data_IF_338556730192
#
_entry.id   IF_338556730192
#
_cell.length_a   1.000
_cell.length_b   1.000
_cell.length_c   1.000
_cell.angle_alpha   90.00
_cell.angle_beta   90.00
_cell.angle_gamma   90.00
#
_symmetry.space_group_name_H-M   'P 1'
#
loop_
_entity.id
_entity.type
_entity.pdbx_description
1 polymer ?
#
# COMPACT_ATOMS: atom_id res chain seq x y z
N UNK A 1 -19.36 -29.90 -7.16
CA UNK A 1 -20.20 -29.58 -6.48
C UNK A 1 -21.76 -30.80 -5.99
N UNK A 2 -21.83 -30.94 -4.83
CA UNK A 2 -23.47 -31.98 -4.74
C UNK A 2 -24.40 -31.53 -4.66
N UNK A 3 -25.33 -31.46 -5.72
CA UNK A 3 -26.36 -31.08 -6.06
C UNK A 3 -27.43 -31.21 -4.43
N UNK A 4 -28.19 -30.13 -4.02
CA UNK A 4 -29.25 -30.24 -3.07
C UNK A 4 -28.89 -30.06 -1.64
N UNK A 5 -27.70 -29.59 -1.46
CA UNK A 5 -27.52 -29.07 0.31
C UNK A 5 -28.54 -27.83 0.37
N UNK A 6 -29.41 -27.67 1.25
CA UNK A 6 -29.99 -26.93 1.44
C UNK A 6 -29.63 -25.66 2.26
N UNK A 7 -29.20 -24.20 1.81
CA UNK A 7 -27.86 -23.79 1.77
C UNK A 7 -28.34 -23.42 3.43
N UNK A 8 -29.11 -23.38 4.26
CA UNK A 8 -29.42 -23.22 5.87
C UNK A 8 -28.82 -24.43 6.45
N UNK A 9 -28.52 -25.57 5.64
CA UNK A 9 -28.05 -26.55 6.28
C UNK A 9 -26.49 -26.94 6.78
N UNK A 10 -26.23 -26.45 5.02
CA UNK A 10 -24.75 -26.25 4.78
C UNK A 10 -24.29 -25.24 5.88
N UNK A 11 -24.86 -23.88 6.14
CA UNK A 11 -24.57 -22.99 7.54
C UNK A 11 -24.94 -23.42 7.96
N UNK A 12 -25.49 -24.05 9.01
CA UNK A 12 -25.33 -24.38 10.32
C UNK A 12 -24.62 -25.47 10.33
N UNK A 13 -23.72 -26.24 9.50
CA UNK A 13 -22.56 -27.03 9.68
C UNK A 13 -21.52 -26.39 9.37
N UNK A 14 -21.28 -25.75 8.79
CA UNK A 14 -19.93 -24.62 9.07
C UNK A 14 -19.97 -24.02 10.33
N UNK A 15 -20.59 -23.18 10.63
CA UNK A 15 -20.74 -22.79 12.25
C UNK A 15 -20.64 -23.61 13.60
N UNK A 16 -20.96 -24.69 13.04
CA UNK A 16 -20.93 -26.26 14.21
C UNK A 16 -19.15 -26.32 14.15
N UNK A 17 -18.32 -26.39 12.89
CA UNK A 17 -16.91 -26.63 12.79
C UNK A 17 -16.07 -25.49 12.79
N UNK A 18 -16.82 -24.27 13.07
CA UNK A 18 -15.99 -23.12 13.99
C UNK A 18 -15.80 -22.14 13.24
N UNK A 19 -16.27 -22.37 11.05
CA UNK A 19 -16.12 -21.59 10.56
C UNK A 19 -17.37 -20.45 10.58
N UNK A 20 -16.93 -18.80 10.80
CA UNK A 20 -17.54 -17.88 11.38
C UNK A 20 -17.00 -17.12 9.65
N UNK A 21 -18.12 -16.86 9.22
CA UNK A 21 -18.40 -15.67 8.06
C UNK A 21 -18.81 -14.30 8.56
N UNK A 22 -18.25 -13.38 8.26
CA UNK A 22 -18.59 -11.67 8.53
C UNK A 22 -18.39 -10.85 7.50
N UNK A 23 -19.55 -10.41 7.10
CA UNK A 23 -19.20 -9.06 6.76
C UNK A 23 -18.51 -7.96 7.03
N UNK A 24 -17.43 -7.10 6.17
CA UNK A 24 -16.91 -5.94 6.89
C UNK A 24 -17.16 -4.84 6.19
N UNK A 25 -17.61 -4.04 6.62
CA UNK A 25 -18.01 -2.79 5.98
C UNK A 25 -16.77 -2.13 6.09
N UNK A 26 -16.12 -2.29 4.63
CA UNK A 26 -14.56 -1.32 4.56
C UNK A 26 -14.53 -0.03 3.48
N UNK A 27 -14.19 0.81 3.91
CA UNK A 27 -14.05 2.09 2.84
C UNK A 27 -13.25 1.76 1.91
N UNK A 28 -12.38 1.16 1.77
CA UNK A 28 -10.91 1.06 1.50
C UNK A 28 -9.91 -0.31 1.84
N UNK A 29 -9.29 -0.86 0.92
CA UNK A 29 -8.37 -2.03 1.25
C UNK A 29 -6.80 -1.60 0.41
N UNK A 30 -6.16 -1.57 1.17
CA UNK A 30 -4.60 -0.94 0.39
C UNK A 30 -3.93 -2.25 0.91
N UNK A 31 -3.45 -2.66 -0.25
CA UNK A 31 -2.62 -4.73 -0.25
C UNK A 31 -1.17 -3.59 -0.85
N UNK A 32 -0.46 -3.63 0.34
CA UNK A 32 1.36 -3.01 0.04
C UNK A 32 1.94 -4.26 -0.01
N UNK A 33 2.75 -4.20 -1.66
CA UNK A 33 3.84 -4.85 -1.68
C UNK A 33 5.06 -4.40 -1.97
N UNK A 34 6.19 -4.95 -2.34
CA UNK A 34 7.63 -4.24 -2.22
C UNK A 34 8.16 -3.23 -3.04
N UNK A 35 7.01 -3.28 -4.00
CA UNK A 35 6.87 -2.53 -5.36
C UNK A 35 6.10 -1.49 -5.99
N UNK A 36 4.63 -2.08 -4.77
CA UNK A 36 3.72 -0.77 -5.63
C UNK A 36 2.58 -1.31 -4.29
N UNK A 37 1.23 -0.30 -4.31
CA UNK A 37 0.52 -0.65 -3.73
C UNK A 37 -1.36 -0.55 -4.44
N UNK A 38 -1.85 -1.92 -3.84
CA UNK A 38 -3.26 -1.92 -5.05
C UNK A 38 -4.21 -1.45 -4.03
N UNK A 39 -5.16 -0.75 -4.42
CA UNK A 39 -5.86 0.12 -3.87
C UNK A 39 -7.66 -0.17 -4.36
N UNK A 40 -7.85 -0.72 -3.53
CA UNK A 40 -9.52 -1.34 -3.78
C UNK A 40 -10.49 -0.37 -2.85
N UNK A 41 -10.98 0.50 -4.20
CA UNK A 41 -12.08 1.50 -3.87
C UNK A 41 -13.12 0.76 -3.69
N UNK A 42 -14.26 1.32 -2.84
CA UNK A 42 -15.63 1.03 -2.06
C UNK A 42 -15.59 -0.69 -2.17
N UNK A 43 -14.78 -1.37 -1.31
CA UNK A 43 -14.49 -3.06 -1.68
C UNK A 43 -15.92 -3.81 -0.82
N UNK A 44 -16.14 -4.54 -1.46
CA UNK A 44 -16.85 -5.79 -0.52
C UNK A 44 -15.83 -6.40 0.21
N UNK A 45 -15.52 -6.81 1.18
CA UNK A 45 -15.10 -7.28 1.99
C UNK A 45 -16.29 -8.52 3.20
N UNK A 46 -15.49 -9.86 2.62
CA UNK A 46 -16.04 -10.90 3.57
C UNK A 46 -14.95 -11.45 3.92
N UNK A 47 -14.44 -11.73 5.75
CA UNK A 47 -13.88 -12.36 5.99
C UNK A 47 -14.32 -13.96 6.68
N UNK A 48 -13.53 -14.79 6.71
CA UNK A 48 -14.16 -15.95 7.07
C UNK A 48 -12.64 -16.44 8.34
N UNK A 49 -13.20 -16.79 9.32
CA UNK A 49 -12.41 -17.10 10.25
C UNK A 49 -12.18 -18.72 10.16
N UNK A 50 -11.17 -19.67 10.26
CA UNK A 50 -11.32 -21.25 9.95
C UNK A 50 -10.14 -21.36 11.29
N UNK A 51 -10.15 -22.00 12.10
CA UNK A 51 -9.41 -22.61 12.95
C UNK A 51 -8.59 -21.60 13.51
N UNK A 52 -8.62 -20.47 13.65
CA UNK A 52 -7.25 -19.39 14.02
C UNK A 52 -7.17 -18.93 13.10
N UNK A 53 -7.42 -19.00 11.61
CA UNK A 53 -6.86 -18.36 10.50
C UNK A 53 -7.81 -17.25 9.68
N UNK A 54 -7.48 -16.42 9.81
CA UNK A 54 -8.56 -15.09 8.73
C UNK A 54 -8.34 -15.34 7.07
N UNK A 55 -9.31 -15.36 6.74
CA UNK A 55 -9.22 -15.30 5.29
C UNK A 55 -9.91 -13.99 4.97
N UNK A 56 -9.40 -13.73 4.21
CA UNK A 56 -10.46 -11.86 3.68
C UNK A 56 -11.00 -12.42 1.97
N UNK A 57 -12.01 -12.40 1.46
CA UNK A 57 -12.10 -12.06 0.05
C UNK A 57 -12.82 -10.66 -0.39
N UNK A 58 -12.01 -10.20 -1.17
CA UNK A 58 -12.41 -8.88 -1.36
C UNK A 58 -12.72 -8.65 -2.94
N UNK A 59 -13.65 -7.34 -3.10
CA UNK A 59 -13.85 -7.54 -4.89
C UNK A 59 -14.45 -6.16 -4.69
N UNK A 60 -13.82 -5.21 -6.07
CA UNK A 60 -14.07 -3.41 -5.64
C UNK A 60 -13.34 -3.08 -7.14
N UNK A 61 -13.10 -1.74 -7.04
CA UNK A 61 -12.45 -1.20 -8.54
C UNK A 61 -11.12 -0.98 -7.40
N UNK A 62 -10.06 -1.23 -8.64
CA UNK A 62 -8.58 -1.90 -8.01
C UNK A 62 -8.26 -0.79 -8.95
N UNK A 63 -7.10 -0.27 -8.22
CA UNK A 63 -5.86 0.75 -8.63
C UNK A 63 -4.63 0.65 -8.15
N UNK A 64 -3.21 0.75 -8.73
CA UNK A 64 -2.12 0.52 -8.75
C UNK A 64 -1.52 1.72 -8.67
N UNK A 65 -0.92 1.90 -7.40
CA UNK A 65 0.23 2.51 -7.21
C UNK A 65 1.65 2.27 -7.04
N UNK A 66 2.06 2.33 -7.88
CA UNK A 66 4.04 2.14 -7.76
C UNK A 66 4.19 2.76 -6.40
N UNK A 67 4.85 2.36 -6.04
CA UNK A 67 6.15 2.54 -4.61
C UNK A 67 7.33 3.13 -5.40
N UNK A 68 7.46 4.87 -5.60
CA UNK A 68 8.55 4.66 -6.10
C UNK A 68 9.98 4.76 -4.67
N UNK A 69 10.53 4.13 -4.97
CA UNK A 69 12.10 4.16 -4.63
C UNK A 69 12.34 5.71 -4.24
N UNK A 70 12.05 6.81 -5.48
CA UNK A 70 12.49 7.76 -5.48
C UNK A 70 12.72 8.55 -4.36
N UNK A 71 13.40 8.81 -3.57
CA UNK A 71 13.12 9.30 -2.00
C UNK A 71 11.82 10.51 -2.52
N UNK A 72 11.28 10.85 -1.76
CA UNK A 72 10.25 11.98 -1.08
C UNK A 72 10.75 12.92 -1.16
N UNK A 73 11.01 13.59 -2.17
CA UNK A 73 12.16 15.15 -2.09
C UNK A 73 11.18 16.15 -2.10
N UNK A 74 10.98 16.50 -0.99
CA UNK A 74 10.28 17.84 -0.74
C UNK A 74 10.76 18.96 -1.27
N UNK A 75 9.97 20.34 -1.30
CA UNK A 75 10.32 21.20 -2.15
C UNK A 75 11.08 22.29 -1.11
N UNK A 76 11.30 21.69 0.39
CA UNK A 76 11.85 22.14 1.49
C UNK A 76 13.34 21.91 1.58
N UNK A 77 13.65 20.81 1.18
CA UNK A 77 14.78 20.28 1.01
C UNK A 77 15.61 20.87 -0.01
N UNK A 78 14.97 20.64 -1.12
CA UNK A 78 14.98 21.54 -2.27
C UNK A 78 15.95 22.81 -2.24
N UNK A 79 14.47 23.32 -1.65
CA UNK A 79 15.40 25.13 -0.93
C UNK A 79 17.00 25.01 -0.22
N UNK A 80 16.46 24.00 0.72
CA UNK A 80 17.83 23.53 1.99
C UNK A 80 19.34 23.57 0.54
N UNK A 81 19.05 22.80 -0.14
CA UNK A 81 19.87 22.80 -1.10
C UNK A 81 20.54 23.65 -1.90
N UNK A 82 19.54 24.49 -2.55
CA UNK A 82 20.15 25.73 -3.19
C UNK A 82 20.44 26.69 -2.55
N UNK A 83 19.78 26.76 -1.06
CA UNK A 83 20.40 28.18 -0.38
C UNK A 83 21.96 27.49 0.12
N UNK A 84 22.10 26.36 0.03
CA UNK A 84 23.82 26.17 0.47
C UNK A 84 24.71 25.90 -0.56
N UNK A 85 23.85 26.00 -1.63
CA UNK A 85 25.15 25.80 -2.85
C UNK A 85 24.81 26.51 -3.93
N UNK A 86 23.56 27.39 -3.96
CA UNK A 86 23.38 28.15 -5.19
C UNK A 86 23.29 27.61 -6.48
N UNK A 87 22.80 26.00 -6.36
CA UNK A 87 22.78 25.52 -7.73
C UNK A 87 21.09 25.36 -7.86
N UNK A 88 20.59 25.44 -9.22
CA UNK A 88 19.15 25.61 -9.76
C UNK A 88 18.94 24.32 -9.51
N UNK A 89 17.19 24.54 -9.35
CA UNK A 89 16.35 23.88 -8.60
C UNK A 89 16.51 22.30 -9.45
N UNK A 90 16.72 22.32 -10.63
CA UNK A 90 16.90 20.75 -11.54
C UNK A 90 18.30 19.80 -10.67
N UNK A 91 19.05 20.88 -10.45
CA UNK A 91 20.63 20.21 -10.27
C UNK A 91 20.07 19.84 -8.35
N UNK A 92 19.79 20.30 -7.32
CA UNK A 92 19.48 20.31 -6.52
C UNK A 92 18.67 19.00 -6.57
N UNK A 93 17.59 19.22 -6.90
CA UNK A 93 16.46 17.79 -7.53
C UNK A 93 17.48 16.60 -7.79
N UNK A 94 18.17 16.38 -8.80
CA UNK A 94 19.11 15.85 -9.11
C UNK A 94 20.16 15.18 -8.16
N UNK A 95 20.77 16.09 -7.47
CA UNK A 95 21.90 15.77 -6.53
C UNK A 95 20.95 15.50 -5.24
N UNK A 96 19.69 15.46 -5.16
CA UNK A 96 19.24 14.85 -4.06
C UNK A 96 18.79 13.31 -4.11
N UNK A 97 18.38 13.53 -5.39
CA UNK A 97 17.71 11.87 -5.72
C UNK A 97 19.15 11.08 -6.47
N UNK A 98 20.48 11.31 -6.37
CA UNK A 98 21.46 10.44 -6.81
C UNK A 98 22.02 10.11 -5.25
N UNK A 99 21.99 10.97 -4.46
CA UNK A 99 21.91 10.40 -2.76
C UNK A 99 21.06 9.89 -2.14
N UNK A 100 19.82 9.43 -2.29
CA UNK A 100 18.93 8.67 -2.24
C UNK A 100 18.17 9.79 -1.19
N UNK A 101 18.05 10.88 -0.93
CA UNK A 101 17.87 12.06 -0.37
C UNK A 101 18.39 12.58 0.78
N UNK A 102 19.94 11.80 1.06
CA UNK A 102 21.17 12.50 1.99
C UNK A 102 21.00 14.09 1.52
N UNK A 103 20.86 15.01 2.44
CA UNK A 103 20.64 16.49 2.19
C UNK A 103 22.29 16.75 2.09
N UNK A 104 23.11 15.71 3.03
CA UNK A 104 24.51 16.48 3.75
C UNK A 104 25.42 15.95 2.36
N UNK A 105 25.53 14.96 1.99
CA UNK A 105 25.69 14.19 0.69
C UNK A 105 25.59 15.18 -0.74
N UNK A 106 24.25 15.08 -0.61
CA UNK A 106 24.13 16.28 -1.76
C UNK A 106 24.46 17.80 -1.84
N UNK A 107 24.39 17.83 -0.54
CA UNK A 107 25.17 19.49 -0.62
C UNK A 107 26.38 19.66 -0.75
N UNK A 108 27.46 18.65 -0.19
CA UNK A 108 28.54 18.01 -0.65
C UNK A 108 29.40 18.29 -1.79
N UNK A 109 28.32 17.64 -2.81
CA UNK A 109 28.60 16.89 -3.88
C UNK A 109 28.27 17.98 -4.79
N UNK A 110 27.69 18.80 -4.20
CA UNK A 110 27.13 20.76 -4.94
C UNK A 110 28.31 21.48 -4.97
N UNK A 111 29.33 21.41 -3.96
CA UNK A 111 30.07 22.02 -3.47
C UNK A 111 31.45 21.94 -3.71
N UNK A 112 31.60 20.94 -4.36
CA UNK A 112 32.97 20.29 -5.02
C UNK A 112 33.02 20.83 -6.61
#
# INVERSE_FOLDING_TARGET
>A
MIPGLNSRQAQAMMRKMGIKQEELDATEVIIKTSDKEIIVQNPQVSKVNMMGQETFQITGQIEERAISSEPEINQDDIKTVIQQTGASEEKAKEAIEKNDGDLAKAILGLKE
#
